data_IF_469875198263
#
_entry.id   IF_469875198263
#
_cell.length_a   1.000
_cell.length_b   1.000
_cell.length_c   1.000
_cell.angle_alpha   90.00
_cell.angle_beta   90.00
_cell.angle_gamma   90.00
#
_symmetry.space_group_name_H-M   'P 1'
#
loop_
_entity.id
_entity.type
_entity.pdbx_description
1 polymer ?
#
# COMPACT_ATOMS: atom_id res chain seq x y z
N UNK A 1 -34.42 17.24 34.85
CA UNK A 1 -34.45 16.24 33.96
C UNK A 1 -32.99 15.46 34.51
N UNK A 2 -33.24 14.49 34.85
CA UNK A 2 -31.89 13.84 35.25
C UNK A 2 -31.63 12.99 34.21
N UNK A 3 -30.10 12.80 33.98
CA UNK A 3 -28.82 12.15 33.01
C UNK A 3 -29.25 10.65 34.10
N UNK A 4 -29.14 9.70 33.72
CA UNK A 4 -29.38 8.26 33.64
C UNK A 4 -27.32 7.21 33.60
N UNK A 5 -27.52 7.38 35.19
CA UNK A 5 -26.16 6.78 35.18
C UNK A 5 -25.77 5.45 35.00
N UNK A 6 -24.91 5.54 33.98
CA UNK A 6 -24.36 3.86 33.44
C UNK A 6 -23.49 2.95 34.65
N UNK A 7 -23.78 2.57 35.25
CA UNK A 7 -22.95 1.96 36.41
C UNK A 7 -23.64 0.79 37.29
N UNK A 8 -24.58 -0.21 36.47
CA UNK A 8 -25.01 -1.33 36.69
C UNK A 8 -24.46 -2.32 35.59
N UNK A 9 -23.46 -3.24 36.05
CA UNK A 9 -23.14 -4.36 35.38
C UNK A 9 -24.18 -5.45 35.73
N UNK A 10 -25.45 -6.48 34.92
CA UNK A 10 -25.34 -7.24 35.64
C UNK A 10 -24.83 -9.33 35.49
N UNK A 11 -24.95 -9.05 36.80
CA UNK A 11 -24.29 -10.18 37.28
C UNK A 11 -24.41 -11.73 35.91
N UNK A 12 -22.80 -11.72 35.41
CA UNK A 12 -22.85 -13.15 34.18
C UNK A 12 -21.84 -14.14 35.38
N UNK A 13 -22.30 -15.24 35.53
CA UNK A 13 -21.85 -16.63 36.35
C UNK A 13 -20.64 -17.12 35.23
N UNK A 14 -19.66 -17.78 35.79
CA UNK A 14 -18.87 -17.87 34.61
C UNK A 14 -19.22 -19.63 34.60
N UNK A 15 -19.19 -19.70 32.91
CA UNK A 15 -19.38 -21.06 32.36
C UNK A 15 -17.88 -21.08 31.37
N UNK A 16 -17.34 -21.93 31.67
CA UNK A 16 -16.29 -22.41 30.64
C UNK A 16 -17.08 -23.54 29.89
N UNK A 17 -16.99 -22.73 28.33
CA UNK A 17 -17.42 -23.94 27.39
C UNK A 17 -17.02 -23.16 26.22
N UNK A 18 -16.63 -23.36 25.14
CA UNK A 18 -16.24 -23.58 24.27
C UNK A 18 -17.74 -23.20 22.90
N UNK A 19 -17.84 -22.24 23.03
CA UNK A 19 -19.13 -22.12 21.72
C UNK A 19 -18.89 -21.39 20.85
N UNK A 20 -19.66 -22.10 19.63
CA UNK A 20 -19.20 -22.01 18.17
C UNK A 20 -19.96 -20.90 17.98
N UNK A 21 -19.44 -19.76 17.34
CA UNK A 21 -19.94 -18.47 16.63
C UNK A 21 -21.73 -18.45 16.44
N UNK A 22 -22.35 -17.89 17.82
CA UNK A 22 -23.74 -17.49 17.71
C UNK A 22 -24.15 -16.40 16.77
N UNK A 23 -25.12 -16.61 15.87
CA UNK A 23 -25.60 -16.00 14.58
C UNK A 23 -26.83 -15.11 15.07
N UNK A 24 -25.98 -13.98 13.79
CA UNK A 24 -26.61 -12.80 13.91
C UNK A 24 -28.29 -12.74 13.67
N UNK A 25 -28.99 -11.95 14.63
CA UNK A 25 -30.49 -11.68 14.58
C UNK A 25 -31.08 -11.40 13.04
N UNK A 26 -30.15 -11.15 12.32
CA UNK A 26 -30.35 -10.86 10.58
C UNK A 26 -29.69 -11.74 10.36
N UNK A 27 -30.61 -12.44 9.39
CA UNK A 27 -30.38 -13.78 8.64
C UNK A 27 -29.57 -13.16 7.01
N UNK A 28 -29.72 -12.16 6.30
CA UNK A 28 -29.22 -11.30 5.82
C UNK A 28 -27.51 -10.75 6.10
N UNK A 29 -27.21 -10.88 7.24
CA UNK A 29 -26.06 -10.25 8.01
C UNK A 29 -24.62 -11.91 7.96
N UNK A 30 -25.95 -12.64 8.30
CA UNK A 30 -25.15 -14.16 8.06
C UNK A 30 -24.43 -14.61 6.82
N UNK A 31 -25.53 -14.39 5.40
CA UNK A 31 -25.23 -14.53 4.18
C UNK A 31 -23.79 -14.10 3.69
N UNK A 32 -23.50 -12.69 4.54
CA UNK A 32 -22.21 -12.05 4.11
C UNK A 32 -21.15 -12.55 5.15
N UNK A 33 -21.35 -12.81 6.00
CA UNK A 33 -20.43 -13.29 7.14
C UNK A 33 -19.94 -14.37 7.01
N UNK A 34 -20.83 -15.52 6.75
CA UNK A 34 -20.34 -17.13 6.06
C UNK A 34 -19.68 -16.96 4.81
N UNK A 35 -18.81 -16.30 4.26
CA UNK A 35 -17.42 -16.65 3.88
C UNK A 35 -16.55 -17.38 4.66
N UNK A 36 -16.53 -18.14 5.21
CA UNK A 36 -15.69 -19.12 5.17
C UNK A 36 -15.54 -20.42 4.27
N UNK A 37 -14.15 -20.08 3.36
CA UNK A 37 -14.48 -20.39 2.42
C UNK A 37 -14.12 -22.52 2.64
N UNK A 38 -15.87 -22.72 1.95
CA UNK A 38 -16.09 -24.27 2.36
C UNK A 38 -15.18 -24.94 1.19
N UNK A 39 -14.30 -25.62 1.63
CA UNK A 39 -13.03 -26.30 0.61
C UNK A 39 -13.78 -27.28 -0.41
N UNK A 40 -14.94 -27.17 -0.55
CA UNK A 40 -15.93 -28.43 -1.75
C UNK A 40 -16.96 -27.59 -2.31
N UNK A 41 -16.95 -26.68 -2.51
CA UNK A 41 -17.81 -25.96 -3.87
C UNK A 41 -17.25 -24.87 -4.77
N UNK A 42 -16.87 -26.39 -6.11
CA UNK A 42 -16.58 -26.02 -6.93
C UNK A 42 -17.68 -24.94 -8.10
N UNK A 43 -18.52 -24.74 -7.57
CA UNK A 43 -19.72 -23.99 -7.94
C UNK A 43 -19.91 -22.84 -7.51
N UNK A 44 -18.96 -22.50 -6.38
CA UNK A 44 -18.75 -21.01 -5.73
C UNK A 44 -17.88 -20.63 -6.31
N UNK A 45 -16.71 -21.04 -7.12
CA UNK A 45 -15.75 -20.47 -7.36
C UNK A 45 -16.14 -19.51 -8.75
N UNK A 46 -17.09 -20.01 -9.82
CA UNK A 46 -17.12 -19.77 -11.49
C UNK A 46 -17.96 -18.25 -10.59
N UNK A 47 -18.92 -18.04 -9.79
CA UNK A 47 -19.80 -17.28 -9.89
C UNK A 47 -18.45 -16.40 -9.07
N UNK A 48 -17.88 -16.48 -7.89
CA UNK A 48 -17.21 -15.84 -7.48
C UNK A 48 -16.13 -15.26 -7.91
N UNK A 49 -15.48 -16.18 -9.65
CA UNK A 49 -15.10 -15.44 -10.98
C UNK A 49 -15.39 -14.17 -11.76
N UNK A 50 -16.56 -14.48 -11.50
CA UNK A 50 -17.54 -13.49 -12.56
C UNK A 50 -17.79 -11.92 -11.66
N UNK A 51 -17.76 -12.49 -10.37
CA UNK A 51 -17.98 -11.44 -9.56
C UNK A 51 -16.63 -10.97 -8.73
N UNK A 52 -15.66 -11.33 -9.18
CA UNK A 52 -14.01 -11.22 -8.88
C UNK A 52 -13.74 -10.12 -9.80
N UNK A 53 -13.86 -10.50 -11.00
CA UNK A 53 -13.94 -9.40 -12.60
C UNK A 53 -14.81 -8.34 -12.22
N UNK A 54 -15.72 -8.25 -11.68
CA UNK A 54 -16.57 -6.89 -11.25
C UNK A 54 -15.96 -5.77 -10.73
N UNK A 55 -15.66 -7.16 -9.34
CA UNK A 55 -15.26 -6.73 -7.78
C UNK A 55 -13.81 -5.35 -8.71
N UNK A 56 -13.11 -6.67 -9.32
CA UNK A 56 -11.84 -5.38 -9.93
C UNK A 56 -11.31 -4.76 -10.08
N UNK A 57 -12.74 -4.99 -11.37
CA UNK A 57 -13.03 -3.72 -12.05
C UNK A 57 -13.56 -2.17 -12.06
N UNK A 58 -14.38 -2.55 -11.01
CA UNK A 58 -14.97 -1.59 -9.82
C UNK A 58 -14.07 -0.89 -8.62
N UNK A 59 -13.36 -0.74 -8.72
CA UNK A 59 -12.05 -0.50 -7.48
C UNK A 59 -12.16 1.14 -7.80
N UNK A 60 -12.25 1.59 -9.24
CA UNK A 60 -12.64 2.81 -9.62
C UNK A 60 -13.60 2.74 -10.39
N UNK A 61 -14.46 4.04 -10.36
CA UNK A 61 -15.42 4.22 -11.14
C UNK A 61 -15.39 3.84 -12.36
N UNK A 62 -16.20 2.75 -12.71
CA UNK A 62 -16.00 2.42 -14.31
C UNK A 62 -16.18 3.43 -15.54
N UNK A 63 -16.76 4.61 -15.35
CA UNK A 63 -17.06 5.49 -16.11
C UNK A 63 -15.74 6.52 -16.07
N UNK A 64 -14.53 6.13 -14.95
CA UNK A 64 -13.65 7.19 -14.84
C UNK A 64 -12.16 6.87 -15.50
N UNK A 65 -12.16 5.21 -15.92
CA UNK A 65 -10.93 4.48 -16.36
C UNK A 65 -11.28 4.59 -18.03
N UNK A 66 -10.75 4.21 -18.98
CA UNK A 66 -10.81 4.48 -20.74
C UNK A 66 -11.23 2.94 -21.04
N UNK A 67 -12.12 2.82 -21.70
CA UNK A 67 -12.84 0.89 -22.58
C UNK A 67 -11.18 0.49 -22.53
N UNK A 68 -10.60 0.52 -22.96
CA UNK A 68 -9.49 -0.15 -23.80
C UNK A 68 -8.49 -0.33 -22.45
N UNK A 69 -8.74 0.47 -21.20
CA UNK A 69 -7.69 -0.12 -20.19
C UNK A 69 -8.26 -1.11 -19.88
N UNK A 70 -9.98 -0.91 -19.64
CA UNK A 70 -10.65 -1.86 -18.45
C UNK A 70 -10.52 -3.53 -19.53
N UNK A 71 -10.68 -3.21 -20.75
CA UNK A 71 -10.24 -4.49 -21.67
C UNK A 71 -8.95 -5.15 -21.54
N UNK A 72 -8.12 -4.46 -20.96
CA UNK A 72 -6.40 -5.11 -20.78
C UNK A 72 -6.54 -5.51 -19.68
N UNK A 73 -7.34 -5.00 -18.76
CA UNK A 73 -7.06 -5.34 -17.28
C UNK A 73 -7.99 -6.73 -17.35
N UNK A 74 -9.49 -6.81 -17.98
CA UNK A 74 -9.91 -7.86 -18.23
C UNK A 74 -9.42 -9.11 -18.64
N UNK A 75 -8.64 -9.02 -19.22
CA UNK A 75 -7.32 -9.91 -20.25
C UNK A 75 -6.36 -9.98 -19.19
N UNK A 76 -5.89 -9.64 -18.66
CA UNK A 76 -4.87 -9.94 -17.91
C UNK A 76 -5.50 -10.95 -16.40
N UNK A 77 -6.51 -10.48 -16.04
CA UNK A 77 -7.19 -10.77 -14.87
C UNK A 77 -7.48 -12.17 -15.74
N UNK A 78 -8.04 -12.47 -16.92
CA UNK A 78 -8.34 -13.74 -17.27
C UNK A 78 -6.96 -14.86 -17.28
N UNK A 79 -6.12 -14.16 -18.00
CA UNK A 79 -5.02 -14.77 -17.93
C UNK A 79 -4.04 -15.29 -16.60
N UNK A 80 -4.30 -14.36 -15.54
CA UNK A 80 -3.60 -14.83 -14.61
C UNK A 80 -4.60 -15.46 -13.66
N UNK A 81 -6.08 -15.21 -13.57
CA UNK A 81 -6.56 -15.84 -12.34
C UNK A 81 -7.24 -17.40 -13.15
N UNK A 82 -7.92 -17.11 -14.08
CA UNK A 82 -8.54 -18.31 -14.73
C UNK A 82 -7.27 -19.28 -15.77
N UNK A 83 -6.67 -19.09 -16.09
CA UNK A 83 -5.43 -20.13 -16.84
C UNK A 83 -4.22 -20.20 -15.55
N UNK A 84 -3.57 -19.11 -15.60
CA UNK A 84 -1.88 -19.56 -14.77
C UNK A 84 -2.44 -19.96 -13.35
N UNK A 85 -3.22 -18.75 -12.36
CA UNK A 85 -3.38 -20.21 -10.78
C UNK A 85 -4.13 -21.08 -10.94
N UNK A 86 -5.07 -21.67 -11.80
CA UNK A 86 -5.52 -23.12 -11.49
C UNK A 86 -4.29 -23.47 -12.29
N UNK A 87 -3.49 -23.46 -13.19
CA UNK A 87 -2.56 -24.59 -13.54
C UNK A 87 -1.35 -24.47 -13.02
N UNK A 88 -1.16 -23.59 -11.85
CA UNK A 88 0.56 -24.02 -10.93
C UNK A 88 -0.26 -24.73 -9.89
N UNK A 89 -1.37 -24.67 -9.20
CA UNK A 89 -2.48 -25.15 -8.61
C UNK A 89 -2.39 -26.56 -8.61
N UNK A 90 -2.96 -26.93 -9.49
CA UNK A 90 -3.19 -28.61 -10.11
C UNK A 90 -1.92 -28.95 -10.45
N UNK A 91 -0.96 -28.34 -10.91
CA UNK A 91 0.38 -29.19 -11.22
C UNK A 91 1.30 -28.94 -10.31
N UNK A 92 0.52 -29.10 -8.44
CA UNK A 92 1.24 -28.46 -7.70
C UNK A 92 3.33 -28.27 -7.00
N UNK A 93 2.92 -27.28 -8.65
CA UNK A 93 4.31 -26.53 -8.33
C UNK A 93 4.59 -26.10 -6.88
N UNK A 94 6.00 -25.99 -6.60
CA UNK A 94 5.98 -25.82 -4.88
C UNK A 94 4.91 -26.07 -3.80
N UNK A 95 4.08 -27.01 -3.94
CA UNK A 95 3.65 -27.70 -3.12
C UNK A 95 2.39 -26.45 -2.25
N UNK A 96 1.67 -25.70 -3.41
CA UNK A 96 0.71 -24.56 -3.28
C UNK A 96 -0.85 -25.36 -3.04
N UNK A 97 -0.83 -26.56 -3.14
CA UNK A 97 -1.87 -27.56 -2.42
C UNK A 97 -2.58 -27.34 -1.14
N UNK A 98 -1.62 -26.95 -0.44
CA UNK A 98 -1.41 -27.27 0.71
C UNK A 98 -2.05 -25.51 1.43
N UNK A 99 -2.24 -24.61 0.38
CA UNK A 99 -2.54 -23.40 0.23
C UNK A 99 -3.88 -23.01 -0.30
N UNK A 100 -5.15 -22.01 0.00
CA UNK A 100 -5.97 -21.86 -0.73
C UNK A 100 -5.41 -21.04 -1.72
N UNK A 101 -6.17 -21.49 -2.53
CA UNK A 101 -5.79 -20.42 -4.63
C UNK A 101 -6.31 -19.40 -4.14
N UNK A 102 -7.19 -18.63 -3.90
CA UNK A 102 -7.41 -17.62 -3.13
C UNK A 102 -7.01 -17.38 -1.75
N UNK A 103 -6.32 -15.87 -1.29
CA UNK A 103 -6.70 -15.79 0.25
C UNK A 103 -5.99 -14.28 0.23
N UNK A 104 -6.22 -13.74 1.53
CA UNK A 104 -5.28 -12.61 1.72
C UNK A 104 -4.70 -12.92 2.63
N UNK A 105 -4.67 -13.81 3.60
CA UNK A 105 -3.90 -14.49 4.85
C UNK A 105 -2.78 -15.22 4.76
N UNK A 106 -1.71 -15.00 5.36
CA UNK A 106 -0.54 -15.17 4.85
C UNK A 106 -0.78 -16.60 5.95
N UNK A 107 -0.13 -17.63 6.04
CA UNK A 107 -0.02 -19.47 6.26
C UNK A 107 1.93 -19.59 6.11
N UNK A 108 1.56 -20.39 7.58
CA UNK A 108 2.76 -21.56 7.82
C UNK A 108 3.03 -22.35 5.95
N UNK A 109 4.02 -23.24 6.65
CA UNK A 109 4.75 -24.23 6.20
C UNK A 109 3.65 -25.30 5.80
N UNK A 110 2.61 -25.43 7.04
CA UNK A 110 1.82 -26.48 7.71
C UNK A 110 0.20 -26.08 6.78
N UNK A 111 0.50 -25.01 6.01
CA UNK A 111 -0.81 -24.36 6.06
C UNK A 111 -1.89 -24.02 6.97
N UNK A 112 -0.87 -23.39 8.69
CA UNK A 112 -2.17 -23.00 9.50
C UNK A 112 -1.77 -21.10 8.95
N UNK A 113 -2.40 -20.65 9.90
CA UNK A 113 -2.45 -18.75 10.00
C UNK A 113 -0.77 -18.34 10.43
N UNK A 114 -0.08 -18.13 9.40
CA UNK A 114 1.21 -17.27 9.99
C UNK A 114 1.19 -16.37 10.89
N UNK A 115 1.34 -16.53 11.93
CA UNK A 115 1.43 -15.17 13.20
C UNK A 115 2.44 -14.61 13.38
N UNK A 116 2.48 -13.66 13.14
CA UNK A 116 3.62 -12.46 12.55
C UNK A 116 4.23 -12.19 14.07
N UNK A 117 3.12 -12.09 15.11
CA UNK A 117 3.57 -11.41 16.74
C UNK A 117 4.57 -12.35 17.40
N UNK A 118 4.66 -14.10 16.92
CA UNK A 118 5.66 -15.02 17.05
C UNK A 118 7.10 -14.88 16.74
N UNK A 119 7.12 -14.21 15.69
CA UNK A 119 8.57 -13.91 14.88
C UNK A 119 9.09 -12.68 14.90
N UNK A 120 8.49 -11.63 16.01
CA UNK A 120 8.93 -10.29 15.59
C UNK A 120 8.77 -10.52 16.93
N UNK A 121 10.24 -9.54 17.60
CA UNK A 121 10.27 -9.05 19.27
C UNK A 121 9.88 -8.25 19.21
N UNK A 122 8.66 -8.50 20.08
CA UNK A 122 7.83 -6.85 21.02
C UNK A 122 8.63 -6.30 22.70
N UNK A 123 9.16 -4.99 22.02
CA UNK A 123 9.86 -4.84 23.29
C UNK A 123 8.98 -4.26 24.29
N UNK A 124 9.20 -5.22 25.24
CA UNK A 124 8.25 -5.10 26.55
C UNK A 124 8.19 -3.59 27.59
N UNK A 125 9.12 -2.40 26.71
CA UNK A 125 8.95 -1.25 27.36
C UNK A 125 8.24 -0.28 25.51
N UNK A 126 6.84 0.22 26.56
CA UNK A 126 6.09 1.40 25.30
C UNK A 126 6.64 2.63 25.92
N UNK A 127 7.91 3.09 26.58
CA UNK A 127 8.45 4.46 26.59
C UNK A 127 9.09 4.86 25.46
N UNK A 128 9.93 4.30 24.72
CA UNK A 128 10.18 4.82 23.51
C UNK A 128 9.79 4.26 22.18
N UNK A 129 9.66 4.69 20.70
CA UNK A 129 9.51 3.73 20.03
C UNK A 129 9.78 2.81 19.68
N UNK A 130 9.24 1.41 19.93
CA UNK A 130 9.15 0.12 19.76
C UNK A 130 9.99 -0.11 18.35
N UNK A 131 11.31 -0.12 18.49
CA UNK A 131 11.86 -1.13 17.47
C UNK A 131 11.84 -2.75 17.16
N UNK A 132 10.81 -2.90 16.24
CA UNK A 132 10.24 -4.34 16.21
C UNK A 132 11.45 -4.78 15.41
N UNK A 133 12.34 -5.94 15.65
CA UNK A 133 13.43 -6.36 15.11
C UNK A 133 12.64 -8.32 14.79
N UNK A 134 13.06 -8.83 13.71
CA UNK A 134 12.97 -10.04 13.47
C UNK A 134 13.78 -11.25 14.47
N UNK A 135 13.09 -11.68 15.15
CA UNK A 135 14.03 -12.79 15.71
C UNK A 135 14.10 -13.69 15.04
N UNK A 136 15.24 -14.33 14.85
CA UNK A 136 16.20 -15.00 14.22
C UNK A 136 15.54 -16.51 14.78
N UNK A 137 15.65 -16.88 15.99
CA UNK A 137 15.31 -17.93 16.23
C UNK A 137 14.18 -18.45 16.27
N UNK A 138 12.93 -17.75 16.85
CA UNK A 138 12.15 -17.71 16.68
C UNK A 138 11.66 -18.23 14.74
N UNK A 139 12.47 -17.47 14.30
CA UNK A 139 11.96 -17.43 12.67
C UNK A 139 12.37 -18.77 11.75
N UNK A 140 13.56 -19.28 12.41
CA UNK A 140 13.98 -20.76 12.25
C UNK A 140 12.72 -22.00 12.66
N UNK A 141 12.62 -21.63 13.72
CA UNK A 141 11.84 -22.46 14.54
C UNK A 141 10.03 -22.76 13.49
N UNK A 142 9.71 -21.50 13.35
CA UNK A 142 8.00 -21.50 12.59
C UNK A 142 8.43 -21.79 11.13
N UNK A 143 9.55 -21.42 10.80
CA UNK A 143 9.49 -21.34 9.21
C UNK A 143 9.20 -20.14 8.04
N UNK A 144 9.44 -20.23 6.90
CA UNK A 144 9.00 -19.25 5.89
C UNK A 144 7.54 -19.00 5.73
N UNK A 145 7.71 -18.18 5.68
CA UNK A 145 6.38 -17.44 5.29
C UNK A 145 5.70 -17.83 4.24
N UNK A 146 4.33 -18.46 3.75
CA UNK A 146 3.50 -19.21 2.26
C UNK A 146 2.60 -17.64 2.23
N UNK A 147 2.68 -17.39 1.26
CA UNK A 147 1.64 -16.38 0.47
C UNK A 147 0.55 -17.16 -0.19
N UNK A 148 -0.64 -17.59 -0.17
CA UNK A 148 -1.40 -17.75 -1.12
C UNK A 148 -1.33 -17.57 -2.47
N UNK A 149 -1.93 -18.13 -3.46
CA UNK A 149 -1.13 -19.06 -5.06
C UNK A 149 -1.60 -17.11 -5.95
N UNK A 150 -2.53 -16.91 -5.50
CA UNK A 150 -2.97 -15.48 -6.27
C UNK A 150 -1.90 -14.26 -6.10
N UNK A 151 -1.81 -14.05 -4.78
CA UNK A 151 -0.89 -13.35 -3.98
C UNK A 151 0.74 -13.30 -4.65
N UNK A 152 1.35 -14.47 -4.93
CA UNK A 152 2.77 -14.83 -5.52
C UNK A 152 2.03 -14.44 -6.71
N UNK A 153 1.43 -14.87 -7.07
CA UNK A 153 1.40 -14.56 -9.17
C UNK A 153 1.12 -12.92 -9.35
N UNK A 154 0.51 -12.20 -8.12
CA UNK A 154 0.19 -10.87 -8.14
C UNK A 154 1.52 -10.38 -8.04
N UNK A 155 2.31 -10.46 -7.61
CA UNK A 155 3.25 -10.31 -6.64
C UNK A 155 4.12 -10.31 -7.84
N UNK A 156 4.46 -11.28 -8.48
CA UNK A 156 5.26 -11.53 -9.70
C UNK A 156 4.99 -10.67 -10.61
N UNK A 157 3.85 -10.45 -11.31
CA UNK A 157 2.77 -9.40 -11.94
C UNK A 157 3.77 -7.70 -12.07
N UNK A 158 3.31 -7.44 -10.92
CA UNK A 158 3.86 -6.09 -9.95
C UNK A 158 5.31 -6.21 -10.13
N UNK A 159 6.27 -6.76 -9.60
CA UNK A 159 7.78 -7.16 -10.22
C UNK A 159 7.99 -7.14 -11.31
N UNK A 160 7.38 -7.61 -12.47
CA UNK A 160 7.46 -7.29 -13.75
C UNK A 160 7.24 -6.14 -14.28
N UNK A 161 5.69 -5.70 -13.63
CA UNK A 161 5.46 -3.74 -14.50
C UNK A 161 6.39 -3.16 -13.71
N UNK A 162 7.27 -3.33 -12.94
CA UNK A 162 8.39 -2.28 -12.92
C UNK A 162 9.18 -1.91 -13.94
N UNK A 163 9.94 -2.89 -14.56
CA UNK A 163 10.98 -2.29 -15.47
C UNK A 163 9.40 -2.57 -16.83
N UNK A 164 8.78 -2.80 -16.73
CA UNK A 164 7.99 -2.66 -17.95
C UNK A 164 7.76 -0.79 -18.13
N UNK A 165 7.13 -0.52 -17.10
CA UNK A 165 6.82 0.91 -17.20
C UNK A 165 8.06 1.87 -17.74
N UNK A 166 8.99 1.64 -17.03
CA UNK A 166 10.12 2.60 -17.14
C UNK A 166 10.45 2.72 -18.62
N UNK A 167 10.42 1.14 -18.89
CA UNK A 167 11.09 1.30 -20.62
C UNK A 167 10.03 1.47 -21.23
N UNK A 168 8.39 1.04 -21.03
CA UNK A 168 7.46 1.81 -22.15
C UNK A 168 7.70 3.53 -22.06
N UNK A 169 7.69 3.85 -20.78
CA UNK A 169 7.86 5.24 -20.76
C UNK A 169 8.95 5.64 -21.55
N UNK A 170 9.91 5.60 -21.42
CA UNK A 170 11.22 5.49 -22.05
C UNK A 170 11.13 5.76 -23.47
N UNK A 171 10.79 4.58 -24.09
CA UNK A 171 10.96 3.88 -25.68
C UNK A 171 9.60 4.64 -25.94
N UNK A 172 8.44 5.14 -25.78
CA UNK A 172 7.19 5.93 -26.36
C UNK A 172 7.26 7.19 -26.27
N UNK A 173 7.47 7.44 -24.83
CA UNK A 173 7.20 9.13 -24.44
C UNK A 173 8.59 10.10 -24.39
N UNK A 174 9.51 8.98 -24.57
CA UNK A 174 10.93 9.90 -24.28
C UNK A 174 11.10 11.02 -25.05
N UNK A 175 11.30 10.85 -26.91
CA UNK A 175 11.03 11.75 -27.47
C UNK A 175 10.13 13.20 -27.28
N UNK A 176 9.02 12.70 -26.75
CA UNK A 176 8.05 13.52 -26.00
C UNK A 176 8.49 14.48 -25.11
N UNK A 177 9.08 13.92 -23.58
CA UNK A 177 9.78 14.55 -22.85
C UNK A 177 10.87 15.06 -23.26
N UNK A 178 11.61 14.89 -23.90
CA UNK A 178 13.02 15.64 -24.06
C UNK A 178 12.27 17.20 -24.93
N UNK A 179 11.87 16.81 -26.22
CA UNK A 179 10.96 18.17 -26.48
C UNK A 179 9.85 18.58 -25.37
N UNK A 180 9.00 18.58 -24.77
CA UNK A 180 8.80 19.12 -23.78
C UNK A 180 9.68 19.86 -22.76
N UNK A 181 10.59 19.40 -22.20
CA UNK A 181 11.84 19.81 -21.49
C UNK A 181 12.08 21.15 -21.90
N UNK A 182 12.87 20.62 -23.16
CA UNK A 182 13.32 21.98 -24.38
C UNK A 182 12.45 22.88 -24.43
N UNK A 183 11.01 22.76 -24.92
CA UNK A 183 10.51 23.67 -25.47
C UNK A 183 9.28 24.65 -24.25
N UNK A 184 9.49 23.83 -22.85
CA UNK A 184 8.66 24.75 -21.62
C UNK A 184 9.79 25.83 -21.45
N UNK A 185 10.87 26.16 -21.91
CA UNK A 185 11.36 26.71 -21.32
C UNK A 185 11.62 28.56 -22.79
N UNK A 186 10.96 28.25 -24.13
CA UNK A 186 10.71 28.87 -25.33
C UNK A 186 9.55 29.58 -25.56
N UNK A 187 8.38 28.55 -25.56
CA UNK A 187 7.48 28.47 -25.96
C UNK A 187 6.39 28.52 -25.23
N UNK A 188 5.60 29.42 -24.37
CA UNK A 188 4.43 29.51 -23.31
C UNK A 188 3.18 29.91 -23.87
N UNK A 189 3.49 29.86 -25.06
CA UNK A 189 1.74 31.11 -26.17
C UNK A 189 0.84 30.54 -26.89
N UNK A 190 1.34 28.72 -26.93
CA UNK A 190 0.69 28.27 -28.21
C UNK A 190 -1.03 28.03 -27.71
N UNK A 191 -1.19 27.91 -26.06
CA UNK A 191 -2.83 27.60 -25.83
C UNK A 191 -3.11 28.70 -25.31
N UNK A 192 -4.45 28.93 -25.82
CA UNK A 192 -5.68 30.15 -25.29
C UNK A 192 -5.76 29.91 -23.62
N UNK A 193 -5.53 28.81 -23.11
CA UNK A 193 -5.04 28.94 -21.63
C UNK A 193 -3.75 29.00 -21.03
N UNK A 194 -2.89 28.86 -21.95
CA UNK A 194 -1.47 29.65 -21.32
C UNK A 194 -1.80 31.27 -21.76
N UNK A 195 -2.13 31.81 -22.46
CA UNK A 195 -2.46 32.85 -23.30
C UNK A 195 -3.10 33.66 -21.98
N UNK A 196 -4.30 33.22 -21.43
CA UNK A 196 -4.95 33.62 -20.66
C UNK A 196 -4.52 33.68 -19.02
N UNK A 197 -3.83 33.25 -18.83
CA UNK A 197 -2.66 32.70 -17.37
C UNK A 197 -1.78 33.62 -17.60
N UNK A 198 -1.23 33.82 -19.11
CA UNK A 198 0.20 35.04 -18.79
C UNK A 198 0.14 36.32 -18.44
N UNK A 199 -1.35 36.78 -17.92
CA UNK A 199 -1.81 37.78 -17.09
C UNK A 199 -1.19 37.32 -15.27
N UNK A 200 -1.11 36.27 -14.69
CA UNK A 200 -1.14 36.23 -13.51
C UNK A 200 0.66 35.60 -13.52
N UNK A 201 1.01 36.22 -12.20
CA UNK A 201 2.64 35.80 -12.08
C UNK A 201 2.85 34.51 -11.68
N UNK A 202 3.45 34.04 -12.66
CA UNK A 202 3.74 32.27 -11.53
C UNK A 202 4.75 32.75 -10.49
N UNK A 203 4.80 31.49 -9.78
CA UNK A 203 4.80 31.16 -8.56
C UNK A 203 6.74 30.49 -9.18
N UNK A 204 7.57 31.58 -8.31
CA UNK A 204 9.29 31.06 -9.05
C UNK A 204 9.37 29.82 -8.66
N UNK A 205 10.27 29.01 -9.52
CA UNK A 205 10.80 27.41 -8.93
C UNK A 205 11.47 27.66 -8.08
N UNK A 206 12.51 28.69 -7.59
CA UNK A 206 12.98 28.66 -6.25
C UNK A 206 12.07 28.49 -5.01
N UNK A 207 10.87 28.89 -4.90
CA UNK A 207 10.00 28.57 -3.81
C UNK A 207 9.92 26.87 -3.56
N UNK A 208 9.66 25.91 -4.54
CA UNK A 208 9.89 24.13 -4.62
C UNK A 208 10.49 24.31 -4.62
N UNK A 209 12.45 24.52 -5.03
CA UNK A 209 13.42 23.93 -4.51
C UNK A 209 13.63 24.50 -2.90
N UNK A 210 12.84 25.45 -2.31
CA UNK A 210 13.54 25.79 -1.06
C UNK A 210 12.06 24.76 0.08
N UNK A 211 10.93 24.67 -0.46
CA UNK A 211 10.28 23.62 0.21
C UNK A 211 10.59 22.05 0.35
N UNK A 212 11.37 21.96 -0.63
CA UNK A 212 11.67 20.30 -1.17
C UNK A 212 13.04 20.23 0.04
N UNK A 213 13.93 21.44 0.03
CA UNK A 213 14.73 21.01 0.63
C UNK A 213 14.46 20.82 2.07
N UNK A 214 13.54 22.00 2.61
CA UNK A 214 13.46 22.39 3.66
C UNK A 214 12.66 21.01 4.85
N UNK A 215 11.65 20.20 3.59
CA UNK A 215 10.89 19.35 4.24
C UNK A 215 11.59 18.26 4.31
N UNK A 216 12.59 18.14 3.44
CA UNK A 216 13.12 17.05 3.38
C UNK A 216 14.58 16.81 4.43
N UNK A 217 15.37 18.05 4.67
CA UNK A 217 16.10 18.16 5.97
C UNK A 217 15.70 17.96 7.16
N UNK A 218 14.08 18.50 7.19
CA UNK A 218 13.36 18.17 8.70
C UNK A 218 12.78 16.66 8.68
N UNK A 219 12.45 15.85 7.71
CA UNK A 219 12.17 14.51 7.56
C UNK A 219 13.67 14.16 8.31
N UNK A 220 14.71 14.24 7.29
CA UNK A 220 15.97 13.33 7.61
C UNK A 220 16.69 13.60 9.01
N UNK A 221 16.52 14.68 9.58
CA UNK A 221 16.31 15.35 10.87
C UNK A 221 15.32 14.53 12.33
N UNK A 222 14.63 14.37 11.92
CA UNK A 222 13.30 13.46 12.54
C UNK A 222 13.69 12.05 12.76
N UNK A 223 14.00 11.29 11.27
CA UNK A 223 14.36 9.75 11.38
C UNK A 223 15.43 9.87 12.00
N UNK A 224 16.52 10.50 12.28
CA UNK A 224 17.91 10.48 12.72
C UNK A 224 17.75 10.58 14.24
N UNK A 225 17.09 11.86 14.98
CA UNK A 225 16.50 12.09 16.35
C UNK A 225 16.16 10.86 16.89
N UNK A 226 15.10 10.08 16.03
CA UNK A 226 13.87 9.16 16.76
C UNK A 226 14.70 7.62 16.27
N UNK A 227 15.75 8.03 16.22
CA UNK A 227 16.65 6.36 15.75
C UNK A 227 15.92 5.38 14.93
N UNK A 228 14.79 6.03 14.21
CA UNK A 228 14.34 5.19 13.15
C UNK A 228 14.46 4.12 12.36
N UNK A 229 15.56 5.53 11.65
CA UNK A 229 15.93 4.80 10.58
C UNK A 229 17.58 5.61 9.99
N UNK A 230 18.67 5.14 9.25
CA UNK A 230 20.07 6.43 9.28
C UNK A 230 19.28 7.18 7.83
N UNK A 231 19.95 8.33 8.03
CA UNK A 231 19.71 9.74 7.52
C UNK A 231 19.75 9.83 5.95
N UNK A 232 20.51 8.65 5.64
CA UNK A 232 21.05 8.71 3.83
C UNK A 232 19.87 7.90 3.26
N UNK A 233 19.14 6.92 4.03
CA UNK A 233 17.96 6.63 3.23
C UNK A 233 16.96 7.02 2.82
N UNK A 234 16.46 8.27 3.57
CA UNK A 234 15.70 9.55 3.53
C UNK A 234 15.72 10.08 1.85
N UNK A 235 17.20 10.51 2.05
CA UNK A 235 17.69 10.86 0.83
C UNK A 235 17.34 9.82 -0.63
N UNK A 236 18.06 8.80 -0.28
CA UNK A 236 17.69 7.77 -1.80
C UNK A 236 16.58 7.16 -1.78
N UNK A 237 15.26 7.50 -0.88
CA UNK A 237 13.89 7.25 -0.93
C UNK A 237 13.38 8.46 -1.75
N UNK A 238 14.02 9.97 -1.42
CA UNK A 238 13.90 10.84 -2.29
C UNK A 238 13.61 10.90 -3.65
N UNK A 239 14.88 10.37 -3.68
CA UNK A 239 15.55 10.08 -5.53
C UNK A 239 15.44 9.29 -6.48
N UNK A 240 14.50 8.00 -5.66
CA UNK A 240 13.80 7.34 -6.38
C UNK A 240 12.26 7.71 -6.37
N UNK A 241 11.60 8.50 -5.47
CA UNK A 241 10.42 8.61 -5.98
C UNK A 241 10.31 10.01 -7.11
N UNK A 242 11.48 10.83 -6.84
CA UNK A 242 11.64 11.38 -7.66
C UNK A 242 11.83 10.95 -9.85
N UNK A 243 12.09 9.93 -9.78
CA UNK A 243 12.74 8.90 -10.91
C UNK A 243 11.58 8.58 -10.88
N UNK A 244 10.86 8.11 -9.89
CA UNK A 244 9.32 7.28 -10.69
C UNK A 244 8.15 8.46 -10.63
N UNK A 245 7.79 9.49 -10.70
CA UNK A 245 7.13 10.66 -9.97
C UNK A 245 6.60 10.72 -12.02
N UNK A 246 7.56 10.58 -12.65
CA UNK A 246 7.37 11.20 -14.29
C UNK A 246 7.08 9.75 -14.89
N UNK A 247 7.02 8.21 -14.87
CA UNK A 247 6.39 7.51 -15.46
C UNK A 247 4.93 7.51 -14.74
N UNK A 248 5.45 7.21 -13.15
CA UNK A 248 3.93 6.97 -12.92
C UNK A 248 2.73 8.08 -12.89
N UNK A 249 3.02 9.38 -13.09
CA UNK A 249 2.51 10.37 -13.71
C UNK A 249 1.92 9.94 -15.38
N UNK A 250 2.80 10.16 -16.05
CA UNK A 250 2.39 9.44 -17.39
C UNK A 250 1.20 8.11 -17.78
N UNK A 251 1.64 7.24 -16.65
CA UNK A 251 0.91 5.89 -16.43
C UNK A 251 -0.48 6.56 -16.08
N UNK A 252 -0.89 7.22 -14.74
CA UNK A 252 -2.16 7.84 -14.29
C UNK A 252 -2.96 8.68 -15.14
N UNK A 253 -2.08 9.61 -15.97
CA UNK A 253 -2.68 10.65 -17.04
C UNK A 253 -3.17 9.94 -18.20
N UNK A 254 -2.81 8.51 -18.71
CA UNK A 254 -3.45 8.38 -20.00
C UNK A 254 -4.73 6.87 -19.84
N UNK A 255 -4.22 6.52 -18.32
CA UNK A 255 -4.74 5.39 -18.05
C UNK A 255 -5.90 5.34 -16.72
N UNK A 256 -5.27 6.92 -16.10
CA UNK A 256 -6.69 6.99 -14.42
C UNK A 256 -6.42 6.09 -13.45
N UNK A 257 -5.35 4.96 -13.50
CA UNK A 257 -5.11 3.75 -12.50
C UNK A 257 -4.29 4.67 -11.69
N UNK A 258 -4.98 4.38 -10.26
CA UNK A 258 -4.17 4.87 -9.46
C UNK A 258 -2.31 4.26 -9.01
N UNK A 259 -1.88 5.46 -9.06
CA UNK A 259 0.04 5.09 -9.46
C UNK A 259 0.65 4.47 -7.91
N UNK A 260 -0.18 3.74 -6.54
CA UNK A 260 -0.18 3.18 -5.72
C UNK A 260 0.09 1.82 -6.13
N UNK A 261 0.17 1.33 -7.00
CA UNK A 261 -0.17 0.13 -7.53
C UNK A 261 1.54 -0.34 -8.55
N UNK A 262 1.79 1.01 -8.92
CA UNK A 262 2.98 0.68 -9.29
C UNK A 262 4.70 1.24 -8.38
N UNK A 263 4.17 2.10 -7.79
CA UNK A 263 4.90 2.62 -6.62
C UNK A 263 5.30 1.77 -5.43
N UNK A 264 4.16 1.44 -4.85
CA UNK A 264 4.45 0.08 -3.71
C UNK A 264 5.34 -1.03 -3.81
N UNK A 265 5.07 -1.82 -4.59
CA UNK A 265 5.86 -2.53 -5.32
C UNK A 265 7.42 -2.52 -5.30
N UNK A 266 7.30 -1.45 -5.94
CA UNK A 266 8.63 -0.72 -5.80
C UNK A 266 9.48 -0.04 -4.77
N UNK A 267 8.67 0.05 -3.74
CA UNK A 267 9.72 0.74 -2.64
C UNK A 267 9.86 -0.93 -1.86
N UNK A 268 9.02 -1.71 -2.07
CA UNK A 268 9.25 -3.15 -1.02
C UNK A 268 9.72 -3.94 -1.26
N UNK A 269 10.37 -3.74 -3.09
CA UNK A 269 11.28 -4.16 -3.45
C UNK A 269 13.07 -3.74 -3.24
N UNK A 270 12.94 -2.31 -3.14
CA UNK A 270 14.06 -1.63 -2.89
C UNK A 270 14.25 -1.63 -0.87
N UNK A 271 13.54 -1.59 -0.26
CA UNK A 271 13.36 -1.71 1.22
C UNK A 271 14.04 -3.75 1.26
N UNK A 272 13.89 -4.32 0.89
CA UNK A 272 14.23 -5.68 0.49
C UNK A 272 15.66 -5.83 0.56
N UNK A 273 16.36 -5.32 -0.62
CA UNK A 273 17.49 -5.19 -0.72
C UNK A 273 18.34 -3.99 0.58
N UNK A 274 18.16 -3.34 1.18
CA UNK A 274 18.88 -2.39 1.92
C UNK A 274 18.34 -2.51 3.71
N UNK A 275 17.27 -3.51 3.75
CA UNK A 275 16.79 -3.45 5.03
C UNK A 275 16.86 -5.19 5.38
N UNK A 276 17.25 -5.77 6.03
CA UNK A 276 17.68 -6.73 6.56
C UNK A 276 17.20 -7.21 8.37
N UNK A 277 16.32 -8.10 8.18
CA UNK A 277 16.17 -8.47 9.77
C UNK A 277 15.20 -7.50 10.08
N UNK A 278 15.04 -6.17 9.56
CA UNK A 278 14.87 -4.68 10.47
C UNK A 278 13.33 -4.41 9.55
N UNK A 279 12.23 -4.64 10.28
CA UNK A 279 11.09 -4.58 9.68
C UNK A 279 10.59 -2.83 10.07
N UNK A 280 10.59 -2.58 10.90
CA UNK A 280 10.58 -0.93 11.44
C UNK A 280 11.12 -0.10 10.38
N UNK A 281 12.49 -0.10 10.19
CA UNK A 281 12.88 0.42 9.09
C UNK A 281 12.24 0.06 7.96
N UNK A 282 12.31 -0.52 7.75
CA UNK A 282 11.34 -1.48 5.98
C UNK A 282 9.98 -0.55 5.83
N UNK A 283 9.32 -0.58 7.02
CA UNK A 283 8.15 -0.10 6.67
C UNK A 283 8.13 1.50 6.69
N UNK A 284 8.73 1.86 7.19
CA UNK A 284 8.85 3.50 7.01
C UNK A 284 9.69 4.01 5.57
N UNK A 285 10.71 3.29 5.12
CA UNK A 285 10.85 3.34 3.90
C UNK A 285 10.19 3.33 2.77
N UNK A 286 9.67 2.29 2.81
CA UNK A 286 7.88 1.63 1.96
C UNK A 286 6.94 2.91 1.85
N UNK A 287 7.13 3.33 3.66
CA UNK A 287 5.70 4.62 2.99
C UNK A 287 6.32 5.76 2.27
N UNK A 288 7.82 6.54 2.51
CA UNK A 288 8.26 7.60 1.45
C UNK A 288 7.87 7.87 0.30
N UNK A 289 8.36 6.43 -0.35
CA UNK A 289 8.34 6.70 -1.84
C UNK A 289 7.23 6.48 -2.62
N UNK A 290 5.72 6.13 -2.08
CA UNK A 290 4.42 5.66 -2.90
C UNK A 290 3.73 6.89 -2.40
N UNK A 291 3.81 6.93 -0.81
CA UNK A 291 3.40 8.75 -0.50
C UNK A 291 3.78 9.32 -1.22
N UNK A 292 5.45 10.31 -1.59
CA UNK A 292 5.81 11.12 -2.09
C UNK A 292 5.58 11.24 -3.56
N UNK A 293 5.25 10.06 -3.87
CA UNK A 293 4.76 10.21 -5.66
C UNK A 293 3.39 10.87 -5.90
N UNK A 294 2.63 9.94 -4.92
CA UNK A 294 1.06 10.03 -4.74
C UNK A 294 0.56 11.67 -4.26
N UNK A 295 1.27 12.36 -3.76
CA UNK A 295 1.37 13.73 -3.32
C UNK A 295 1.93 14.54 -4.75
N UNK A 296 2.65 13.83 -4.89
CA UNK A 296 3.27 15.23 -6.29
C UNK A 296 2.51 14.53 -7.56
N UNK A 297 2.22 13.37 -7.84
CA UNK A 297 0.88 13.16 -8.67
C UNK A 297 -0.56 14.07 -8.89
N UNK A 298 -1.09 14.23 -7.19
CA UNK A 298 -2.47 15.00 -6.70
C UNK A 298 -1.91 16.12 -7.10
N UNK A 299 -0.60 16.65 -6.60
CA UNK A 299 0.03 18.37 -6.75
C UNK A 299 -0.57 18.80 -8.07
N UNK A 300 0.03 17.81 -9.23
CA UNK A 300 -0.70 18.00 -10.45
C UNK A 300 -1.55 18.58 -10.98
N UNK A 301 -2.21 17.45 -10.62
CA UNK A 301 -3.58 17.32 -10.97
C UNK A 301 -4.53 18.78 -10.71
N UNK A 302 -4.19 19.12 -9.09
CA UNK A 302 -4.74 20.28 -8.74
C UNK A 302 -4.09 21.63 -9.62
N UNK A 303 -2.67 21.20 -9.51
CA UNK A 303 -2.18 22.61 -10.27
C UNK A 303 -3.33 22.72 -11.70
N UNK A 304 -3.18 21.53 -12.85
CA UNK A 304 -3.95 21.62 -13.50
C UNK A 304 -4.99 22.21 -14.11
N UNK A 305 -5.87 21.71 -12.85
CA UNK A 305 -7.36 22.15 -12.55
C UNK A 305 -7.46 23.12 -12.16
N UNK A 306 -6.38 24.00 -11.31
CA UNK A 306 -6.19 25.50 -11.40
C UNK A 306 -5.91 26.06 -12.20
N UNK A 307 -5.19 26.11 -13.36
CA UNK A 307 -4.55 26.24 -14.74
C UNK A 307 -6.22 26.46 -16.03
N UNK A 308 -6.76 25.56 -15.46
CA UNK A 308 -8.42 26.04 -16.32
C UNK A 308 -9.53 26.77 -15.49
N UNK A 309 -9.46 26.55 -13.99
CA UNK A 309 -10.27 28.01 -13.73
C UNK A 309 -9.74 29.09 -12.93
N UNK A 310 -8.64 28.79 -13.91
CA UNK A 310 -7.78 30.78 -13.88
C UNK A 310 -7.62 31.37 -12.11
N UNK A 311 -7.17 30.45 -11.59
CA UNK A 311 -6.97 30.77 -9.81
C UNK A 311 -5.21 31.20 -10.49
N UNK A 312 -4.77 32.36 -9.05
CA UNK A 312 -3.50 32.65 -9.85
C UNK A 312 -2.51 31.53 -9.24
N UNK A 313 -1.21 30.95 -9.94
CA UNK A 313 -0.04 30.16 -9.28
C UNK A 313 0.14 30.22 -7.84
N UNK A 314 0.64 32.05 -7.18
CA UNK A 314 1.11 32.08 -6.05
C UNK A 314 -0.02 31.64 -4.82
N UNK A 315 -1.25 31.80 -5.56
CA UNK A 315 -2.72 31.94 -4.55
C UNK A 315 -2.37 30.44 -3.87
N UNK A 316 -2.72 29.76 -5.46
CA UNK A 316 -2.04 28.22 -5.17
C UNK A 316 -1.36 27.28 -4.24
N UNK A 317 -0.32 27.77 -4.52
CA UNK A 317 1.13 27.70 -3.68
C UNK A 317 0.63 27.69 -2.68
N UNK A 318 0.62 28.43 -1.65
CA UNK A 318 0.05 29.09 -0.29
C UNK A 318 -0.99 28.05 0.61
N UNK A 319 -2.03 28.22 -0.94
CA UNK A 319 -3.25 27.30 -0.18
C UNK A 319 -3.02 25.74 -0.16
N UNK A 320 -2.18 25.47 -0.67
CA UNK A 320 -1.68 23.81 -0.84
C UNK A 320 -0.60 23.59 0.34
N UNK A 321 0.24 24.52 0.33
CA UNK A 321 0.85 23.97 1.93
C UNK A 321 0.34 24.52 3.09
N UNK A 322 -1.29 25.35 3.10
CA UNK A 322 -1.84 25.40 4.29
C UNK A 322 -3.06 24.13 4.29
N UNK A 323 -3.02 23.65 3.28
CA UNK A 323 -3.99 22.13 3.55
C UNK A 323 -3.46 21.75 3.74
N UNK A 324 -2.11 21.63 3.35
CA UNK A 324 -0.96 20.02 3.51
C UNK A 324 -0.79 20.27 5.44
N UNK A 325 -0.26 21.63 5.82
CA UNK A 325 -0.27 21.48 7.35
C UNK A 325 -1.38 21.22 7.86
N UNK A 326 -2.40 21.58 7.80
CA UNK A 326 -3.82 21.42 8.64
C UNK A 326 -4.25 19.72 8.57
N UNK A 327 -3.55 19.20 7.20
CA UNK A 327 -3.97 17.61 6.96
C UNK A 327 -2.93 16.78 7.97
N UNK A 328 -1.55 17.05 7.88
CA UNK A 328 -0.80 16.67 8.59
C UNK A 328 -1.03 16.49 10.06
N UNK A 329 -1.34 18.08 10.59
CA UNK A 329 -2.08 18.08 11.88
C UNK A 329 -3.33 17.24 12.46
N UNK A 330 -4.00 17.12 11.57
CA UNK A 330 -5.22 16.80 11.79
C UNK A 330 -5.32 15.16 12.05
N UNK A 331 -4.24 14.35 10.73
CA UNK A 331 -4.04 13.04 10.87
C UNK A 331 -2.94 12.40 11.82
N UNK A 332 -1.56 13.70 12.53
CA UNK A 332 -1.02 13.28 13.49
C UNK A 332 -2.03 13.58 15.03
N UNK A 333 -2.98 14.48 15.09
CA UNK A 333 -3.59 14.58 16.45
C UNK A 333 -4.63 13.24 16.58
N UNK A 334 -5.60 12.46 15.48
CA UNK A 334 -6.22 11.32 15.07
C UNK A 334 -5.44 10.30 16.18
N UNK A 335 -3.95 10.06 15.39
CA UNK A 335 -2.92 9.12 15.65
C UNK A 335 -2.64 9.33 17.23
N UNK A 336 -2.48 10.01 17.48
CA UNK A 336 -1.87 10.28 19.00
C UNK A 336 -3.54 10.17 19.90
N UNK A 337 -4.35 10.61 19.41
CA UNK A 337 -5.71 9.89 20.46
C UNK A 337 -6.10 8.80 20.30
N UNK A 338 -5.97 8.07 19.09
CA UNK A 338 -6.38 6.46 19.23
C UNK A 338 -4.94 5.63 19.92
N UNK A 339 -3.75 6.13 20.09
CA UNK A 339 -3.04 5.45 20.73
C UNK A 339 -3.15 6.15 22.52
N UNK A 340 -3.69 6.99 22.75
CA UNK A 340 -4.45 7.59 24.19
C UNK A 340 -5.28 6.62 24.85
N UNK A 341 -6.35 6.60 23.65
CA UNK A 341 -8.29 6.22 24.32
C UNK A 341 -7.57 4.51 24.27
N UNK A 342 -6.70 3.43 23.33
CA UNK A 342 -6.87 2.73 22.98
C UNK A 342 -5.83 2.05 24.22
N UNK A 343 -6.24 1.38 25.51
CA UNK A 343 -5.05 0.93 26.66
C UNK A 343 -5.20 -0.48 26.09
N UNK A 344 -5.98 -1.22 25.45
CA UNK A 344 -5.72 -2.83 25.36
C UNK A 344 -4.51 -3.63 24.09
N UNK A 345 -3.86 -4.29 24.59
CA UNK A 345 -2.82 -4.74 23.84
C UNK A 345 -3.04 -5.56 22.27
N UNK A 346 -4.30 -5.56 22.40
CA UNK A 346 -5.33 -5.78 21.25
C UNK A 346 -6.12 -5.21 20.27
N UNK A 347 -5.82 -4.45 19.03
CA UNK A 347 -5.83 -3.39 18.78
C UNK A 347 -7.43 -3.74 17.94
N UNK A 348 -7.31 -5.81 17.21
CA UNK A 348 -8.10 -5.98 17.05
C UNK A 348 -8.52 -7.70 17.13
N UNK A 349 -9.57 -7.50 18.00
CA UNK A 349 -10.50 -8.78 18.07
C UNK A 349 -11.41 -8.97 17.18
N UNK A 350 -11.00 -9.83 16.68
CA UNK A 350 -12.88 -9.87 15.41
C UNK A 350 -13.64 -10.38 15.96
N UNK A 351 -13.72 -10.92 17.37
CA UNK A 351 -14.90 -11.66 18.17
C UNK A 351 -15.85 -10.04 18.30
N UNK A 352 -15.27 -8.68 18.31
CA UNK A 352 -15.99 -7.96 19.05
C UNK A 352 -15.68 -6.80 17.83
N UNK A 353 -17.01 -6.78 17.08
CA UNK A 353 -17.22 -5.66 16.01
C UNK A 353 -17.36 -4.31 16.36
N UNK A 354 -17.13 -3.79 17.69
CA UNK A 354 -17.03 -2.48 17.73
C UNK A 354 -15.43 -1.99 17.75
N UNK A 355 -14.71 -2.89 17.86
CA UNK A 355 -13.04 -2.27 17.14
C UNK A 355 -12.56 -2.46 16.39
N UNK A 356 -12.12 -1.20 15.84
CA UNK A 356 -10.99 -0.53 15.03
C UNK A 356 -10.24 -1.63 14.35
N UNK A 357 -10.51 -2.47 13.49
CA UNK A 357 -9.48 -3.48 12.79
C UNK A 357 -9.11 -2.56 11.57
N UNK A 358 -8.09 -2.10 11.52
CA UNK A 358 -6.86 -1.49 10.52
C UNK A 358 -6.40 -2.39 9.85
N UNK A 359 -7.38 -3.32 8.79
CA UNK A 359 -6.51 -4.14 7.85
C UNK A 359 -5.57 -3.80 7.62
N UNK A 360 -5.17 -2.44 6.79
CA UNK A 360 -4.39 -2.06 5.60
C UNK A 360 -3.25 -1.88 6.27
N UNK A 361 -3.33 -1.29 7.48
CA UNK A 361 -1.50 -1.12 8.31
C UNK A 361 -1.12 -2.30 8.84
N UNK A 362 -2.05 -3.51 8.96
CA UNK A 362 -1.51 -4.70 8.98
C UNK A 362 -1.00 -6.01 7.99
N UNK A 363 -1.46 -5.54 6.88
CA UNK A 363 -1.11 -5.76 5.20
C UNK A 363 0.20 -5.29 5.10
N UNK A 364 0.37 -4.05 4.93
CA UNK A 364 1.42 -3.22 5.03
C UNK A 364 2.73 -3.53 5.91
N UNK A 365 3.04 -4.15 7.13
CA UNK A 365 3.59 -4.19 7.96
C UNK A 365 4.09 -5.78 7.83
N UNK A 366 3.34 -6.65 7.58
CA UNK A 366 3.11 -7.78 7.49
C UNK A 366 3.98 -7.94 6.21
N UNK A 367 4.17 -7.46 4.73
CA UNK A 367 4.32 -6.99 3.64
C UNK A 367 6.09 -6.55 3.87
N UNK A 368 6.32 -5.51 4.72
CA UNK A 368 8.02 -5.36 5.07
C UNK A 368 8.35 -6.02 5.95
N UNK A 369 7.65 -7.27 6.83
CA UNK A 369 8.42 -8.31 7.27
C UNK A 369 8.82 -9.01 6.34
N UNK A 370 8.05 -9.51 5.02
CA UNK A 370 8.19 -10.63 4.04
C UNK A 370 9.46 -10.10 3.12
N UNK A 371 8.98 -8.92 2.92
CA UNK A 371 10.13 -8.32 1.79
C UNK A 371 11.81 -7.89 2.88
N UNK A 372 11.77 -7.83 4.10
CA UNK A 372 13.27 -8.00 5.03
C UNK A 372 13.20 -9.36 5.08
N UNK A 373 12.96 -10.65 5.41
CA UNK A 373 13.17 -11.34 4.68
C UNK A 373 13.71 -12.00 3.49
N UNK A 374 12.53 -11.34 2.63
CA UNK A 374 13.67 -11.77 1.13
C UNK A 374 15.00 -11.07 0.78
N UNK A 375 15.29 -10.18 1.67
CA UNK A 375 16.72 -9.78 1.69
C UNK A 375 17.68 -10.59 2.09
N UNK A 376 17.78 -11.40 3.33
CA UNK A 376 18.19 -12.89 3.46
C UNK A 376 18.23 -13.89 2.92
N UNK A 377 17.26 -14.10 1.69
CA UNK A 377 17.16 -15.06 0.56
C UNK A 377 18.57 -14.46 -0.15
N UNK A 378 19.08 -13.64 -0.38
CA UNK A 378 19.32 -13.33 -1.68
C UNK A 378 21.20 -14.20 -0.97
N UNK A 379 21.30 -14.38 0.39
CA UNK A 379 22.17 -14.98 0.73
C UNK A 379 21.91 -16.82 1.08
N UNK A 380 20.53 -16.95 0.65
CA UNK A 380 20.13 -18.66 0.97
C UNK A 380 19.33 -18.91 -0.08
N UNK A 381 19.04 -20.25 -0.39
CA UNK A 381 18.25 -20.81 -1.49
C UNK A 381 17.27 -21.54 -1.18
N UNK A 382 16.70 -20.44 -0.65
CA UNK A 382 14.62 -20.82 -0.55
C UNK A 382 13.78 -20.85 -1.52
N UNK A 383 12.71 -21.25 -1.77
CA UNK A 383 12.00 -21.50 -2.65
C UNK A 383 11.59 -20.05 -3.36
N UNK A 384 10.86 -19.42 -2.25
CA UNK A 384 10.81 -18.11 -2.50
C UNK A 384 11.86 -17.28 -3.44
N UNK A 385 13.33 -17.25 -2.82
CA UNK A 385 14.09 -16.89 -3.64
C UNK A 385 14.29 -16.88 -5.04
N UNK A 386 14.17 -18.55 -4.90
CA UNK A 386 14.34 -19.06 -6.65
C UNK A 386 12.73 -18.29 -7.54
N UNK A 387 12.25 -17.86 -6.70
CA UNK A 387 10.85 -17.28 -7.95
C UNK A 387 11.21 -16.16 -8.02
N UNK A 388 11.68 -15.47 -6.83
CA UNK A 388 12.47 -13.47 -6.83
C UNK A 388 14.01 -13.53 -7.82
N UNK A 389 14.86 -14.91 -7.77
CA UNK A 389 15.70 -14.98 -8.40
C UNK A 389 15.48 -15.37 -9.89
#
# INVERSE_FOLDING_TARGET
MSVPNYNQAPNMVPHNEYIEAEHSSYEEVDDIVSNEDDQKMLCSTFRACLTSIWYQTYLQSPYAVPGWVQANIAVGFICINWIISPLLWYTDVWNFKILPIQGSVRRSVDGSIYRIAEVVDIPASLSNLPQYRLNETAYEKYGPVRLPLTMIVSYACHLAFIPAIIVHTILYHGKDILKHLHTSLNNRNNDIHCRLMSNYKEAPEWWYAVLFILVTVLSTIICHLAEIMPWYYVLIAASVAFLLILPAGILYANTGLAEFLFTMPASNLLASLFFVNAPTEAVVFNMYIPRSTFTAINFLVVLKLSHFMKIPPRVMFVAIIICSLISAITCSLTAFSIRKTIKTPTLCDRSKPEQLCVDEAAREFALAILFSLVGKCNQDKSVFCRIIR
#
